data_IF_198255946878
#
_entry.id   IF_198255946878
#
_cell.length_a   1.000
_cell.length_b   1.000
_cell.length_c   1.000
_cell.angle_alpha   90.00
_cell.angle_beta   90.00
_cell.angle_gamma   90.00
#
_symmetry.space_group_name_H-M   'P 1'
#
loop_
_entity.id
_entity.type
_entity.pdbx_description
1 polymer ?
#
# COMPACT_ATOMS: atom_id res chain seq x y z
N UNK A 1 21.42 25.20 -0.68
CA UNK A 1 20.67 24.63 0.36
C UNK A 1 19.01 24.12 -0.19
N UNK A 2 18.96 23.50 -1.03
CA UNK A 2 17.36 23.28 -1.93
C UNK A 2 17.20 21.70 -2.22
N UNK A 3 17.03 21.65 -1.55
CA UNK A 3 15.80 19.98 -1.76
C UNK A 3 14.91 20.75 -2.40
N UNK A 4 15.21 20.44 -3.42
CA UNK A 4 14.43 20.41 -4.87
C UNK A 4 13.05 19.94 -4.65
N UNK A 5 11.82 19.99 -4.58
CA UNK A 5 10.82 18.79 -4.39
C UNK A 5 10.42 18.17 -5.86
N UNK A 6 11.48 18.29 -6.36
CA UNK A 6 11.66 16.81 -7.64
C UNK A 6 12.48 15.97 -7.14
N UNK A 7 13.21 16.34 -6.19
CA UNK A 7 14.28 14.81 -5.22
C UNK A 7 13.08 14.41 -3.77
N UNK A 8 12.78 15.75 -3.37
CA UNK A 8 12.19 15.31 -1.80
C UNK A 8 10.48 14.09 -1.97
N UNK A 9 9.88 14.49 -3.09
CA UNK A 9 8.60 14.14 -3.74
C UNK A 9 8.74 12.70 -3.79
N UNK A 10 9.59 11.87 -5.14
CA UNK A 10 9.94 10.43 -5.36
C UNK A 10 10.82 9.72 -3.92
N UNK A 11 11.46 10.33 -2.88
CA UNK A 11 12.16 9.72 -1.55
C UNK A 11 10.33 9.74 -0.87
N UNK A 12 9.56 10.18 -0.84
CA UNK A 12 8.44 10.31 0.17
C UNK A 12 7.91 8.94 -0.29
N UNK A 13 7.64 8.83 -1.39
CA UNK A 13 6.89 8.33 -2.33
C UNK A 13 7.25 6.90 -1.90
N UNK A 14 8.59 6.58 -2.45
CA UNK A 14 9.33 5.60 -1.39
C UNK A 14 9.49 4.85 -0.43
N UNK A 15 9.01 5.63 0.23
CA UNK A 15 9.08 5.45 2.02
C UNK A 15 7.53 4.96 2.21
N UNK A 16 6.55 5.68 1.41
CA UNK A 16 5.30 5.15 1.43
C UNK A 16 5.11 3.62 0.95
N UNK A 17 5.53 3.73 -0.16
CA UNK A 17 5.68 1.92 -0.63
C UNK A 17 6.60 0.80 -0.19
N UNK A 18 7.40 1.21 0.58
CA UNK A 18 7.99 0.48 1.83
C UNK A 18 7.16 0.20 2.84
N UNK A 19 6.51 1.46 3.37
CA UNK A 19 4.74 1.04 4.88
C UNK A 19 3.93 0.27 3.95
N UNK A 20 3.75 0.46 2.46
CA UNK A 20 2.42 -0.41 1.98
C UNK A 20 2.91 -1.78 1.98
N UNK A 21 3.87 -1.78 1.48
CA UNK A 21 4.57 -3.25 1.26
C UNK A 21 5.00 -4.45 2.72
N UNK A 22 5.16 -3.87 3.64
CA UNK A 22 5.03 -4.25 4.85
C UNK A 22 3.70 -4.66 5.50
N UNK A 23 2.97 -3.63 5.30
CA UNK A 23 1.40 -3.86 6.00
C UNK A 23 1.11 -4.71 5.23
N UNK A 24 1.10 -4.91 4.05
CA UNK A 24 0.62 -5.97 2.84
C UNK A 24 1.24 -7.23 3.11
N UNK A 25 2.22 -7.48 3.87
CA UNK A 25 3.41 -8.44 3.79
C UNK A 25 2.02 -9.24 4.92
N UNK A 26 1.87 -8.69 5.91
CA UNK A 26 0.83 -9.53 6.99
C UNK A 26 -0.15 -9.81 6.92
N UNK A 27 -1.05 -9.88 5.34
CA UNK A 27 -2.51 -10.02 5.54
C UNK A 27 -2.86 -11.35 5.18
N UNK A 28 -3.50 -12.08 5.61
CA UNK A 28 -3.57 -13.41 5.93
C UNK A 28 -5.01 -13.79 5.56
N UNK A 29 -5.33 -14.76 5.14
CA UNK A 29 -6.66 -15.79 4.98
C UNK A 29 -6.72 -16.90 5.70
N UNK A 30 -7.90 -17.73 6.12
CA UNK A 30 -7.98 -18.80 6.98
C UNK A 30 -8.48 -19.78 5.13
N UNK A 31 -7.62 -20.25 4.83
CA UNK A 31 -7.85 -21.60 3.85
C UNK A 31 -9.29 -22.46 3.66
N UNK A 32 -9.30 -23.52 3.08
CA UNK A 32 -10.50 -24.26 3.10
C UNK A 32 -10.03 -25.57 4.35
N UNK A 33 -8.75 -25.40 4.96
CA UNK A 33 -8.55 -26.78 5.81
C UNK A 33 -8.15 -25.84 7.08
N UNK A 34 -8.90 -24.78 7.48
CA UNK A 34 -8.79 -23.72 8.77
C UNK A 34 -7.09 -23.10 8.96
N UNK A 35 -6.38 -23.07 7.78
CA UNK A 35 -4.79 -23.11 7.82
C UNK A 35 -4.86 -21.30 7.85
N UNK A 36 -3.80 -20.79 8.20
CA UNK A 36 -3.72 -19.21 8.11
C UNK A 36 -2.78 -19.53 6.83
N UNK A 37 -3.55 -18.71 5.50
CA UNK A 37 -2.50 -18.38 4.63
C UNK A 37 -2.17 -16.98 4.07
N UNK A 38 -0.66 -16.82 4.46
CA UNK A 38 -0.47 -15.34 3.98
C UNK A 38 0.00 -15.09 2.57
N UNK A 39 -1.23 -14.62 1.81
CA UNK A 39 -1.47 -14.84 0.04
C UNK A 39 -0.65 -13.94 -0.79
N UNK A 40 -0.75 -12.65 0.61
CA UNK A 40 0.14 -11.25 -0.10
C UNK A 40 1.29 -10.86 -0.30
N UNK A 41 2.49 -12.03 0.51
CA UNK A 41 3.81 -12.42 0.15
C UNK A 41 4.49 -12.85 -1.28
N UNK A 42 4.43 -11.31 -1.92
CA UNK A 42 4.42 -11.24 -3.61
C UNK A 42 4.84 -10.13 -3.82
N UNK A 43 5.33 -9.92 -4.60
CA UNK A 43 6.17 -8.74 -5.44
C UNK A 43 4.76 -7.64 -5.50
N UNK A 44 4.54 -6.45 -5.12
CA UNK A 44 3.69 -5.34 -5.62
C UNK A 44 3.70 -4.68 -6.57
N UNK A 45 2.52 -4.45 -7.19
CA UNK A 45 3.22 -3.77 -8.96
C UNK A 45 2.29 -2.41 -8.42
N UNK A 46 3.14 -0.86 -8.40
CA UNK A 46 2.49 0.50 -8.26
C UNK A 46 2.13 1.23 -8.89
N UNK A 47 1.04 1.03 -9.22
CA UNK A 47 0.64 2.73 -10.27
C UNK A 47 0.90 3.90 -9.40
N UNK A 48 1.29 4.49 -10.10
CA UNK A 48 1.51 6.14 -9.07
C UNK A 48 1.08 7.09 -10.10
N UNK A 49 0.31 6.85 -11.28
CA UNK A 49 -0.59 7.77 -11.59
C UNK A 49 -1.89 7.76 -11.39
N UNK A 50 -2.33 6.59 -10.77
CA UNK A 50 -3.65 5.92 -10.14
C UNK A 50 -3.21 6.03 -8.66
N UNK A 51 -2.24 5.88 -7.91
CA UNK A 51 -1.94 5.72 -6.87
C UNK A 51 -2.63 4.90 -6.54
N UNK A 52 -2.48 3.48 -7.16
CA UNK A 52 -2.79 1.85 -6.48
C UNK A 52 -1.94 1.21 -6.89
N UNK A 53 -2.03 -0.62 -6.12
CA UNK A 53 -1.48 -1.79 -6.77
C UNK A 53 -2.46 -2.28 -7.53
N UNK A 54 -1.75 -2.74 -8.47
CA UNK A 54 -2.37 -3.15 -9.80
C UNK A 54 -2.15 -4.93 -9.71
N UNK A 55 -1.62 -6.10 -8.65
CA UNK A 55 -1.80 -6.79 -8.80
C UNK A 55 -2.11 -7.65 -7.31
N UNK A 56 -2.62 -6.87 -6.65
CA UNK A 56 -3.12 -7.63 -5.26
C UNK A 56 -4.29 -6.33 -4.81
N UNK A 57 -5.59 -6.36 -5.25
CA UNK A 57 -6.15 -5.02 -4.71
C UNK A 57 -6.48 -5.32 -3.14
N UNK A 58 -6.67 -6.10 -2.41
CA UNK A 58 -6.72 -6.26 -0.99
C UNK A 58 -5.51 -5.23 -0.34
N UNK A 59 -4.59 -5.16 -1.02
CA UNK A 59 -3.24 -3.94 -0.79
C UNK A 59 -3.94 -3.20 -0.83
N UNK A 60 -4.68 -2.21 -1.92
CA UNK A 60 -5.00 -1.01 -1.53
C UNK A 60 -6.00 -0.71 -0.21
N UNK A 61 -6.42 -1.54 0.18
CA UNK A 61 -6.90 -0.95 1.86
C UNK A 61 -6.10 -0.19 2.74
N UNK A 62 -4.97 0.02 2.39
CA UNK A 62 -3.69 0.47 3.00
C UNK A 62 -2.88 1.89 2.26
N UNK A 63 -3.84 2.02 1.01
CA UNK A 63 -3.67 3.23 0.00
C UNK A 63 -4.50 4.31 0.72
N UNK A 64 -3.88 5.59 0.89
CA UNK A 64 -4.74 6.31 1.28
C UNK A 64 -4.77 6.52 2.76
N UNK A 65 -6.58 7.23 3.24
CA UNK A 65 -6.90 7.25 4.25
C UNK A 65 -8.65 7.10 4.35
N UNK A 66 -9.24 6.30 4.86
CA UNK A 66 -10.41 6.46 5.05
C UNK A 66 -10.96 7.24 6.18
N UNK A 67 -11.05 8.21 5.76
CA UNK A 67 -11.80 9.84 6.23
C UNK A 67 -13.13 9.25 6.95
N UNK A 68 -13.35 9.68 8.27
CA UNK A 68 -14.77 9.34 8.90
C UNK A 68 -15.66 9.89 8.69
N UNK A 69 -17.18 9.60 8.64
CA UNK A 69 -17.83 10.60 8.10
C UNK A 69 -18.09 12.37 8.70
N UNK A 70 -18.28 13.08 7.43
CA UNK A 70 -18.30 14.84 8.13
C UNK A 70 -16.98 15.12 7.84
N UNK A 71 -15.62 14.38 7.49
CA UNK A 71 -14.19 14.12 6.93
C UNK A 71 -13.64 14.49 5.96
N UNK A 72 -14.57 14.33 4.97
CA UNK A 72 -14.47 13.40 3.67
C UNK A 72 -13.99 15.11 2.85
N UNK A 73 -12.61 15.09 2.65
CA UNK A 73 -12.47 16.52 1.72
C UNK A 73 -12.37 16.69 -0.06
#
# INVERSE_FOLDING_TARGET
LTSSFDYAGPMTETVLMGNLAIRSYMLRRENSRGQQEFFARKKLLWDGENMRITNLEEANQFVGRQYRQGFEV
#
